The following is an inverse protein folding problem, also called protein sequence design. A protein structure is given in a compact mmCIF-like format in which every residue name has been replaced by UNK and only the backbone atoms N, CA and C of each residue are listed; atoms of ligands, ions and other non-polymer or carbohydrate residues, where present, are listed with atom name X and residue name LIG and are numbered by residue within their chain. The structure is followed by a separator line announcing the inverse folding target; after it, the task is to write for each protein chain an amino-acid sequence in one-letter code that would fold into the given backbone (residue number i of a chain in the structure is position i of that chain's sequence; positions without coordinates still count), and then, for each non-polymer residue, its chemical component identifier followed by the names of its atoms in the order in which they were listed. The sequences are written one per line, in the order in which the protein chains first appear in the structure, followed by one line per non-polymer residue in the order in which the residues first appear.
data_IF_652279222212
#
_entry.id   IF_652279222212
#
_cell.length_a   1.000
_cell.length_b   1.000
_cell.length_c   1.000
_cell.angle_alpha   90.00
_cell.angle_beta   90.00
_cell.angle_gamma   90.00
#
_symmetry.space_group_name_H-M   'P 1'
#
loop_
_entity.id
_entity.type
_entity.pdbx_description
1 polymer ?
#
# COMPACT_ATOMS: atom_id res chain seq x y z
N UNK A 1 -42.63 -8.23 -22.50
CA UNK A 1 -41.44 -7.20 -22.44
C UNK A 1 -40.09 -8.07 -22.13
N UNK A 2 -38.84 -7.87 -23.01
CA UNK A 2 -37.54 -8.94 -22.64
C UNK A 2 -36.68 -7.68 -22.11
N UNK A 3 -36.91 -7.74 -20.77
CA UNK A 3 -35.05 -7.24 -20.39
C UNK A 3 -33.96 -7.75 -20.36
N UNK A 4 -33.52 -6.96 -21.70
CA UNK A 4 -32.31 -7.52 -21.68
C UNK A 4 -31.69 -6.65 -20.51
N UNK A 5 -30.81 -8.11 -19.87
CA UNK A 5 -29.40 -7.66 -18.52
C UNK A 5 -28.55 -7.10 -19.55
N UNK A 6 -28.37 -5.72 -19.79
CA UNK A 6 -27.01 -5.46 -20.13
C UNK A 6 -25.84 -5.58 -19.10
N UNK A 7 -25.24 -7.05 -19.35
CA UNK A 7 -24.10 -7.52 -18.45
C UNK A 7 -23.08 -6.38 -18.71
N UNK A 8 -22.68 -5.51 -18.13
CA UNK A 8 -21.50 -4.27 -18.14
C UNK A 8 -20.82 -5.61 -18.06
N UNK A 9 -20.05 -6.07 -19.27
CA UNK A 9 -18.45 -6.59 -18.45
C UNK A 9 -17.71 -5.47 -18.32
N UNK A 10 -16.63 -4.98 -17.22
CA UNK A 10 -15.41 -4.45 -17.25
C UNK A 10 -14.32 -5.04 -17.42
N UNK A 11 -13.85 -4.65 -18.94
CA UNK A 11 -12.64 -5.20 -19.17
C UNK A 11 -11.38 -4.07 -18.70
N UNK A 12 -11.07 -4.39 -17.52
CA UNK A 12 -9.86 -3.93 -16.74
C UNK A 12 -8.64 -4.45 -17.38
N UNK A 13 -8.29 -4.07 -18.86
CA UNK A 13 -7.13 -4.14 -19.29
C UNK A 13 -5.97 -3.22 -18.75
N UNK A 14 -5.20 -3.45 -17.51
CA UNK A 14 -3.84 -2.75 -17.17
C UNK A 14 -2.94 -2.24 -18.29
N UNK A 15 -2.28 -1.16 -18.47
CA UNK A 15 -1.75 -0.55 -19.62
C UNK A 15 -0.49 -1.43 -19.18
N UNK A 16 -0.47 -2.24 -20.14
CA UNK A 16 1.07 -3.15 -20.12
C UNK A 16 2.57 -3.24 -19.44
N UNK A 17 2.33 -1.53 -19.98
CA UNK A 17 3.42 -0.85 -18.68
C UNK A 17 3.94 -1.00 -17.92
N UNK A 18 2.28 -0.91 -16.97
CA UNK A 18 2.24 -0.99 -15.79
C UNK A 18 2.60 -2.62 -14.98
N UNK A 19 2.17 -3.71 -15.45
CA UNK A 19 3.05 -5.26 -15.33
C UNK A 19 4.24 -5.00 -15.41
N UNK A 20 5.11 -4.31 -16.90
CA UNK A 20 6.38 -4.55 -16.38
C UNK A 20 7.18 -3.87 -15.54
N UNK A 21 6.43 -2.92 -14.95
CA UNK A 21 7.40 -2.13 -13.63
C UNK A 21 6.84 -2.50 -12.03
N UNK A 22 6.28 -4.04 -12.05
CA UNK A 22 6.05 -4.41 -11.33
C UNK A 22 7.07 -4.41 -9.82
N UNK A 23 8.22 -4.92 -10.41
CA UNK A 23 9.29 -4.94 -9.23
C UNK A 23 9.70 -3.17 -8.93
N UNK A 24 9.81 -2.37 -9.92
CA UNK A 24 10.32 -0.67 -9.61
C UNK A 24 9.01 -0.32 -8.50
N UNK A 25 7.54 -0.79 -8.40
CA UNK A 25 6.46 -0.59 -7.81
C UNK A 25 6.56 -1.27 -6.36
N UNK A 26 7.51 -2.08 -6.40
CA UNK A 26 7.30 -2.89 -5.01
C UNK A 26 8.81 -2.47 -4.37
N UNK A 27 9.53 -2.22 -5.37
CA UNK A 27 11.06 -1.61 -4.41
C UNK A 27 10.32 -0.28 -3.87
N UNK A 28 9.67 0.63 -4.83
CA UNK A 28 9.10 1.84 -4.54
C UNK A 28 8.54 2.13 -3.10
N UNK A 29 7.69 0.82 -3.09
CA UNK A 29 6.25 0.86 -1.70
C UNK A 29 7.77 0.59 -1.21
N UNK A 30 8.75 -0.09 -0.44
CA UNK A 30 9.47 -0.58 0.55
C UNK A 30 10.01 0.65 0.48
N UNK A 31 10.72 1.50 -0.39
CA UNK A 31 11.15 2.71 0.26
C UNK A 31 10.40 3.84 0.57
N UNK A 32 9.32 4.01 -0.04
CA UNK A 32 8.38 5.29 0.77
C UNK A 32 7.84 4.81 2.08
N UNK A 33 7.60 3.14 2.59
CA UNK A 33 7.58 3.02 4.12
C UNK A 33 8.87 2.84 4.84
N UNK A 34 10.05 2.92 4.06
CA UNK A 34 11.20 3.13 5.08
C UNK A 34 11.37 5.12 5.17
N UNK A 35 10.82 5.84 4.30
CA UNK A 35 10.96 7.35 4.44
C UNK A 35 10.02 7.02 5.66
N UNK A 36 8.99 6.66 5.55
CA UNK A 36 7.53 7.35 6.07
C UNK A 36 7.97 6.44 7.51
N UNK A 37 8.93 5.87 8.18
CA UNK A 37 9.24 5.08 9.21
C UNK A 37 10.39 6.33 10.19
N UNK A 38 11.07 6.62 8.86
CA UNK A 38 12.22 8.07 9.35
C UNK A 38 11.31 9.05 9.71
N UNK A 39 10.58 9.51 8.66
CA UNK A 39 9.46 10.46 9.17
C UNK A 39 9.30 10.65 10.65
N UNK A 40 8.73 9.44 10.74
CA UNK A 40 8.06 9.10 12.27
C UNK A 40 8.80 9.41 13.52
N UNK A 41 10.66 8.98 13.47
CA UNK A 41 11.23 8.81 14.39
C UNK A 41 11.78 10.87 14.14
N UNK A 42 11.34 11.49 13.50
CA UNK A 42 11.88 12.68 13.34
C UNK A 42 10.69 13.82 14.21
N UNK A 43 9.55 13.18 14.40
CA UNK A 43 8.77 13.71 15.12
C UNK A 43 8.59 13.45 16.94
N UNK A 44 9.88 12.86 17.21
CA UNK A 44 9.90 12.67 18.45
C UNK A 44 9.16 11.70 19.70
N UNK A 45 9.55 11.62 20.40
CA UNK A 45 8.76 10.30 21.55
C UNK A 45 7.61 9.65 21.67
N UNK A 46 6.60 11.07 21.22
CA UNK A 46 5.12 11.10 21.46
C UNK A 46 4.59 9.91 20.23
N UNK A 47 5.23 10.05 18.84
CA UNK A 47 5.18 9.64 17.88
C UNK A 47 5.60 7.81 17.84
N UNK A 48 6.55 7.67 18.63
CA UNK A 48 7.36 6.50 18.67
C UNK A 48 6.33 6.00 19.45
N UNK A 49 6.25 6.46 20.82
CA UNK A 49 6.17 5.24 21.71
C UNK A 49 4.24 4.61 21.62
N UNK A 50 3.42 5.78 21.08
CA UNK A 50 2.40 5.39 20.38
C UNK A 50 2.49 3.91 19.45
N UNK A 51 3.63 4.18 18.66
CA UNK A 51 3.53 2.89 17.60
C UNK A 51 4.86 1.98 17.67
N UNK A 52 5.51 1.71 18.96
CA UNK A 52 6.19 1.07 18.45
C UNK A 52 6.05 -0.19 18.24
N UNK A 53 5.49 -1.10 18.76
CA UNK A 53 5.30 -2.18 18.14
C UNK A 53 4.76 -2.29 16.81
N UNK A 54 3.84 -1.28 16.06
CA UNK A 54 3.63 -1.33 14.49
C UNK A 54 4.58 -0.92 14.06
N UNK A 55 5.39 0.06 13.97
CA UNK A 55 6.83 0.56 13.51
C UNK A 55 7.75 -0.81 13.73
N UNK A 56 7.74 -1.78 14.16
CA UNK A 56 9.09 -2.57 14.15
C UNK A 56 8.44 -4.15 13.51
N UNK A 57 6.87 -3.95 13.87
CA UNK A 57 6.20 -5.11 12.64
C UNK A 57 6.54 -4.60 10.89
N UNK A 58 6.61 -3.51 10.62
CA UNK A 58 6.48 -2.56 9.48
C UNK A 58 7.77 -2.96 9.11
N UNK A 59 8.79 -2.12 9.96
CA UNK A 59 10.77 -2.49 9.76
C UNK A 59 10.65 -4.26 9.53
N UNK A 60 10.52 -4.98 10.08
CA UNK A 60 10.48 -6.59 10.05
C UNK A 60 9.94 -6.81 8.53
N UNK A 61 8.82 -6.42 8.51
CA UNK A 61 7.85 -6.81 6.86
C UNK A 61 8.60 -6.20 5.76
N UNK A 62 9.15 -5.12 6.27
CA UNK A 62 10.14 -4.31 4.67
C UNK A 62 11.69 -4.68 4.72
N UNK A 63 11.90 -5.62 5.91
CA UNK A 63 13.42 -6.15 5.55
C UNK A 63 13.40 -8.04 5.17
N UNK A 64 12.08 -8.50 5.39
CA UNK A 64 11.66 -9.49 4.81
C UNK A 64 11.44 -9.47 3.44
N UNK A 65 10.88 -8.09 2.70
CA UNK A 65 10.61 -7.85 1.59
C UNK A 65 9.44 -8.95 1.30
N UNK A 66 8.23 -8.82 2.60
CA UNK A 66 7.01 -9.20 2.77
C UNK A 66 5.86 -7.89 2.06
N UNK A 67 6.22 -7.14 1.19
CA UNK A 67 5.66 -5.87 0.74
C UNK A 67 4.35 -6.20 0.52
N UNK A 68 3.88 -7.45 -0.08
CA UNK A 68 2.98 -7.48 -0.47
C UNK A 68 1.78 -7.87 0.46
N UNK A 69 2.09 -8.08 1.38
CA UNK A 69 0.98 -9.02 2.40
C UNK A 69 -0.45 -7.69 3.02
N UNK A 70 -1.02 -8.43 3.32
CA UNK A 70 -1.97 -7.83 4.07
C UNK A 70 -1.75 -6.99 5.61
N UNK A 71 -0.67 -7.49 6.19
CA UNK A 71 -0.02 -7.47 7.19
C UNK A 71 0.84 -6.16 7.10
N UNK A 72 1.45 -5.98 5.71
CA UNK A 72 2.37 -4.86 5.54
C UNK A 72 1.38 -4.03 5.58
N UNK A 73 0.36 -3.68 4.79
CA UNK A 73 -0.96 -2.61 4.59
C UNK A 73 -1.51 -2.39 5.75
N UNK A 74 -1.81 -3.02 6.70
CA UNK A 74 -2.76 -3.03 8.15
C UNK A 74 -2.11 -2.45 9.21
N UNK A 75 -0.31 -2.88 8.59
CA UNK A 75 0.73 -1.94 9.79
C UNK A 75 0.73 -1.09 9.74
N UNK A 76 0.43 -0.44 7.96
CA UNK A 76 0.50 1.25 7.64
C UNK A 76 -0.50 1.38 8.02
N UNK A 77 -1.62 1.51 7.82
CA UNK A 77 -3.08 1.94 8.97
C UNK A 77 -3.29 2.17 10.18
N UNK A 78 -2.49 1.12 10.73
CA UNK A 78 -2.20 1.43 12.46
C UNK A 78 -1.32 2.48 12.51
N UNK A 79 -0.43 2.59 11.67
CA UNK A 79 0.51 3.37 12.13
C UNK A 79 -0.10 5.12 12.17
N UNK A 80 -0.75 4.98 10.61
CA UNK A 80 -1.06 6.60 10.36
C UNK A 80 -2.41 7.02 11.35
N UNK A 81 -3.46 5.84 11.65
CA UNK A 81 -4.37 5.97 13.26
C UNK A 81 -3.74 6.55 13.98
N UNK A 82 -2.76 6.15 14.89
CA UNK A 82 -2.31 6.69 15.83
C UNK A 82 -1.66 7.97 15.61
N UNK A 83 -0.79 8.15 14.47
CA UNK A 83 -0.06 9.30 14.24
C UNK A 83 -1.24 10.94 14.33
N UNK A 84 -2.84 10.46 13.52
CA UNK A 84 -3.67 11.35 13.70
C UNK A 84 -4.42 11.24 15.19
N UNK A 85 -3.95 10.62 15.57
CA UNK A 85 -4.57 10.61 17.53
C UNK A 85 -3.42 11.79 17.99
N UNK A 86 -2.07 11.71 17.86
CA UNK A 86 -0.95 12.05 18.57
C UNK A 86 -0.74 13.38 18.31
N UNK A 87 -0.75 13.55 16.71
CA UNK A 87 -0.74 15.16 16.22
C UNK A 87 -2.25 15.67 15.55
N UNK A 88 -2.82 15.28 15.92
CA UNK A 88 -4.37 16.25 15.63
C UNK A 88 -3.66 17.64 14.92
N UNK A 89 -3.28 18.52 15.46
CA UNK A 89 -2.95 20.13 14.80
C UNK A 89 -2.01 19.48 13.51
N UNK A 90 -1.50 18.46 12.69
CA UNK A 90 -0.82 18.63 11.81
C UNK A 90 -0.11 19.78 10.69
N UNK A 91 -1.50 20.83 11.02
CA UNK A 91 -1.64 21.83 10.05
C UNK A 91 -0.38 22.78 10.09
N UNK A 92 1.11 22.61 9.27
CA UNK A 92 2.05 23.17 9.44
C UNK A 92 3.45 22.41 9.88
N UNK A 93 2.84 20.88 10.16
CA UNK A 93 4.45 19.95 11.07
C UNK A 93 4.66 19.17 9.33
N UNK A 94 6.10 19.65 8.96
CA UNK A 94 6.18 19.15 7.26
C UNK A 94 6.62 17.83 7.75
N UNK A 95 6.93 17.45 8.71
CA UNK A 95 7.72 15.93 9.03
C UNK A 95 6.77 15.07 9.30
N UNK A 96 5.30 15.66 10.22
CA UNK A 96 4.51 14.78 9.98
C UNK A 96 3.31 14.63 8.57
N UNK A 97 3.16 15.50 7.78
CA UNK A 97 2.71 15.01 6.57
C UNK A 97 3.59 14.66 5.15
N UNK A 98 5.05 14.62 5.44
CA UNK A 98 5.88 13.56 4.73
C UNK A 98 5.47 11.97 5.31
N UNK A 99 5.88 11.90 6.44
CA UNK A 99 5.65 10.52 7.07
C UNK A 99 3.77 9.89 6.55
N UNK A 100 2.86 10.71 6.60
CA UNK A 100 1.50 10.42 6.19
C UNK A 100 1.61 10.10 4.80
N UNK A 101 2.23 11.20 3.92
CA UNK A 101 2.28 10.76 2.43
C UNK A 101 3.24 9.33 1.89
N UNK A 102 4.19 9.26 2.38
CA UNK A 102 5.51 7.94 2.39
C UNK A 102 4.53 6.96 2.50
N UNK A 103 3.97 6.80 4.05
CA UNK A 103 3.41 5.53 4.38
C UNK A 103 1.90 5.20 3.48
N UNK A 104 1.08 6.18 3.17
CA UNK A 104 -0.21 5.92 1.91
C UNK A 104 0.43 6.15 0.63
N UNK A 105 1.74 6.50 0.39
CA UNK A 105 2.29 5.74 -1.07
C UNK A 105 2.36 4.03 -0.68
N UNK A 106 3.56 4.00 -0.06
CA UNK A 106 3.62 2.60 0.55
C UNK A 106 2.67 1.82 0.29
N UNK A 107 1.39 1.92 0.99
CA UNK A 107 0.32 0.65 1.10
C UNK A 107 -0.73 1.12 0.00
N UNK A 108 -0.73 2.21 -0.69
CA UNK A 108 -1.22 2.46 -2.36
C UNK A 108 -0.37 1.81 -3.53
N UNK A 109 1.15 1.45 -3.14
CA UNK A 109 1.79 0.86 -4.42
C UNK A 109 1.91 -0.93 -3.95
N UNK A 110 1.59 -0.78 -2.55
CA UNK A 110 1.19 -2.44 -1.62
C UNK A 110 0.22 -3.23 -3.29
N UNK A 111 -0.56 -2.66 -2.67
CA UNK A 111 -2.41 -2.75 -3.25
C UNK A 111 -2.26 -3.10 -4.22
N UNK A 112 -2.04 -1.78 -5.46
CA UNK A 112 -2.13 -1.79 -6.88
C UNK A 112 -1.05 -2.68 -7.42
N UNK A 113 -0.41 -3.25 -6.85
CA UNK A 113 0.50 -4.38 -7.54
C UNK A 113 -0.14 -5.56 -6.97
N UNK A 114 -0.63 -6.16 -6.04
CA UNK A 114 -1.99 -7.03 -5.59
C UNK A 114 -2.70 -7.01 -6.35
N UNK A 115 -3.35 -5.70 -7.09
CA UNK A 115 -4.53 -6.16 -7.81
C UNK A 115 -4.18 -6.57 -9.22
N UNK A 116 -2.86 -5.86 -9.74
CA UNK A 116 -2.80 -6.13 -10.88
C UNK A 116 -2.11 -7.53 -11.09
N UNK A 117 -1.20 -8.41 -10.29
CA UNK A 117 -0.92 -9.43 -10.01
C UNK A 117 -2.41 -10.10 -10.28
N UNK A 118 -3.36 -10.04 -9.22
CA UNK A 118 -4.53 -10.94 -8.98
C UNK A 118 -5.31 -10.81 -10.78
N UNK A 119 -5.43 -9.41 -11.47
CA UNK A 119 -6.04 -9.25 -12.36
C UNK A 119 -5.33 -10.37 -13.70
N UNK A 120 -4.13 -10.34 -13.99
CA UNK A 120 -3.26 -10.91 -14.48
C UNK A 120 -3.63 -12.65 -14.56
N UNK A 121 -3.49 -12.83 -13.27
CA UNK A 121 -3.89 -14.47 -13.30
C UNK A 121 -5.62 -14.74 -13.74
N UNK A 122 -6.84 -13.73 -13.48
CA UNK A 122 -8.04 -13.96 -13.72
C UNK A 122 -8.23 -13.63 -15.33
N UNK A 123 -7.40 -12.83 -16.25
CA UNK A 123 -6.97 -13.16 -17.55
C UNK A 123 -6.33 -14.26 -18.19
N UNK A 124 -5.24 -14.84 -17.31
CA UNK A 124 -4.77 -15.87 -17.82
C UNK A 124 -5.95 -17.08 -17.90
N UNK A 125 -6.61 -17.05 -16.55
CA UNK A 125 -8.06 -18.54 -16.55
C UNK A 125 -8.88 -18.42 -16.93
N UNK A 126 -9.31 -17.34 -17.66
CA UNK A 126 -10.22 -17.01 -18.89
C UNK A 126 -9.59 -17.13 -20.18
N UNK A 127 -8.59 -17.12 -20.62
CA UNK A 127 -7.74 -17.62 -21.94
C UNK A 127 -7.57 -19.31 -21.72
N UNK A 128 -7.46 -19.86 -20.46
CA UNK A 128 -7.28 -21.23 -20.60
C UNK A 128 -9.13 -21.89 -20.97
N UNK A 129 -8.80 -22.74 -22.39
CA UNK A 129 -9.99 -23.48 -23.15
C UNK A 129 -10.10 -24.57 -21.76
N UNK A 130 -11.36 -24.93 -21.48
CA UNK A 130 -11.70 -26.18 -20.73
C UNK A 130 -11.95 -27.29 -21.24
N UNK A 131 -10.58 -27.81 -21.03
CA UNK A 131 -10.77 -29.45 -21.55
C UNK A 131 -11.51 -30.30 -21.33
#
# INVERSE_FOLDING_TARGET
MNAQEHKIEFHYEPPVREIDNLEVKIANAARDARDGLNGIRELGYGAISGNELSIKTLNDTVEHRRILTDQFRHTIHLILANLARSHPEAEGDSAADAAWRDLNRASYLSQRVSDLIEGEQMIRKKRQPRS
#
